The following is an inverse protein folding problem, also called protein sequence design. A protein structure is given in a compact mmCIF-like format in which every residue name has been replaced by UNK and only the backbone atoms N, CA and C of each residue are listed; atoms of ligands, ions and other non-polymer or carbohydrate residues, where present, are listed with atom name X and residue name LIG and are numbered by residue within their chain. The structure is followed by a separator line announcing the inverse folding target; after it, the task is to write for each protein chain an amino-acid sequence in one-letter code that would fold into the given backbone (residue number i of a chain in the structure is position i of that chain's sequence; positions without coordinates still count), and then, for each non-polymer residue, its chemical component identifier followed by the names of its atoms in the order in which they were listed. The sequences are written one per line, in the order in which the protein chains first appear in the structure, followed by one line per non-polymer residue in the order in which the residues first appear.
data_IF_336728340164
#
_entry.id   IF_336728340164
#
_cell.length_a   1.000
_cell.length_b   1.000
_cell.length_c   1.000
_cell.angle_alpha   90.00
_cell.angle_beta   90.00
_cell.angle_gamma   90.00
#
_symmetry.space_group_name_H-M   'P 1'
#
loop_
_entity.id
_entity.type
_entity.pdbx_description
1 polymer ?
#
# COMPACT_ATOMS: atom_id res chain seq x y z
N UNK A 1 -17.56 24.88 -32.08
CA UNK A 1 -16.56 24.48 -32.62
C UNK A 1 -15.09 24.30 -31.32
N UNK A 2 -15.00 25.40 -30.43
CA UNK A 2 -13.41 25.28 -29.81
C UNK A 2 -13.48 24.40 -28.77
N UNK A 3 -14.86 23.81 -28.26
CA UNK A 3 -14.71 22.86 -27.03
C UNK A 3 -14.97 21.25 -27.58
N UNK A 4 -15.06 21.45 -28.36
CA UNK A 4 -15.23 19.57 -29.00
C UNK A 4 -13.29 19.50 -29.79
N UNK A 5 -12.91 20.43 -29.62
CA UNK A 5 -11.42 20.48 -29.90
C UNK A 5 -10.38 19.63 -28.63
N UNK A 6 -11.05 19.91 -27.21
CA UNK A 6 -10.77 19.30 -25.96
C UNK A 6 -11.07 18.01 -25.77
N UNK A 7 -12.33 17.82 -26.34
CA UNK A 7 -12.90 16.65 -26.31
C UNK A 7 -12.25 15.77 -27.35
N UNK A 8 -11.55 15.82 -28.58
CA UNK A 8 -10.79 15.27 -29.26
C UNK A 8 -9.19 15.15 -29.53
N UNK A 9 -8.63 16.22 -28.53
CA UNK A 9 -7.47 16.09 -27.97
C UNK A 9 -7.28 14.86 -26.74
N UNK A 10 -8.65 15.30 -26.11
CA UNK A 10 -8.20 13.92 -24.68
C UNK A 10 -8.22 12.36 -25.54
N UNK A 11 -9.18 12.19 -26.74
CA UNK A 11 -9.24 10.93 -27.30
C UNK A 11 -8.13 10.60 -28.03
N UNK A 12 -7.50 11.41 -28.69
CA UNK A 12 -6.27 11.37 -29.16
C UNK A 12 -4.66 10.75 -28.09
N UNK A 13 -4.76 11.38 -26.81
CA UNK A 13 -4.44 11.56 -25.47
C UNK A 13 -4.57 10.00 -25.65
N UNK A 14 -5.33 9.70 -25.10
CA UNK A 14 -5.87 7.94 -24.61
C UNK A 14 -5.46 7.02 -25.75
N UNK A 15 -5.70 7.63 -26.87
CA UNK A 15 -5.16 6.64 -28.20
C UNK A 15 -3.75 6.28 -28.60
N UNK A 16 -2.88 7.58 -28.17
CA UNK A 16 -1.31 7.61 -28.35
C UNK A 16 -0.93 6.64 -26.87
N UNK A 17 -1.18 7.04 -25.32
CA UNK A 17 -0.90 5.96 -24.63
C UNK A 17 -1.11 4.49 -24.95
N UNK A 18 -2.41 4.15 -25.71
CA UNK A 18 -2.85 2.74 -25.59
C UNK A 18 -1.85 2.43 -26.83
N UNK A 19 -0.98 2.97 -27.44
CA UNK A 19 -0.54 3.06 -28.85
C UNK A 19 0.60 2.93 -28.85
N UNK A 20 1.49 3.75 -27.65
CA UNK A 20 2.97 3.71 -26.69
C UNK A 20 2.72 1.90 -25.81
N UNK A 21 1.29 1.92 -25.07
CA UNK A 21 1.64 0.31 -24.72
C UNK A 21 1.95 -0.67 -25.17
N UNK A 22 1.39 -0.53 -26.66
CA UNK A 22 1.10 -1.95 -27.24
C UNK A 22 2.72 -1.93 -27.87
N UNK A 23 3.46 -0.98 -28.56
CA UNK A 23 4.83 -0.90 -28.94
C UNK A 23 5.67 -0.98 -27.79
N UNK A 24 5.60 -0.82 -26.66
CA UNK A 24 6.31 -1.10 -25.64
C UNK A 24 6.53 -2.25 -25.29
N UNK A 25 5.28 -3.21 -25.43
CA UNK A 25 4.91 -4.76 -24.84
C UNK A 25 5.67 -5.60 -25.68
N UNK A 26 6.12 -4.96 -27.35
CA UNK A 26 6.72 -5.61 -28.15
C UNK A 26 7.91 -6.04 -27.21
N UNK A 27 8.74 -7.55 -27.48
CA UNK A 27 9.93 -8.21 -27.50
C UNK A 27 11.17 -7.46 -28.53
N UNK A 28 12.35 -7.35 -27.57
CA UNK A 28 13.20 -6.69 -28.54
C UNK A 28 14.43 -7.50 -28.13
N UNK A 29 15.36 -7.18 -29.15
CA UNK A 29 17.04 -7.81 -28.59
C UNK A 29 17.86 -6.44 -28.28
N UNK A 30 18.21 -6.66 -27.16
CA UNK A 30 19.41 -5.90 -26.78
C UNK A 30 20.58 -6.43 -26.40
N UNK A 31 21.68 -5.97 -25.25
CA UNK A 31 23.03 -6.82 -24.78
C UNK A 31 22.83 -6.16 -23.11
N UNK A 32 23.70 -6.97 -22.48
CA UNK A 32 24.25 -6.58 -21.48
C UNK A 32 25.89 -5.80 -21.33
N UNK A 33 25.86 -4.81 -20.71
CA UNK A 33 27.23 -4.53 -20.76
C UNK A 33 27.95 -3.14 -19.62
N UNK A 34 29.00 -3.00 -19.34
CA UNK A 34 29.27 -2.17 -18.39
C UNK A 34 29.39 -3.13 -16.91
N UNK A 35 30.11 -4.41 -17.24
CA UNK A 35 30.43 -4.96 -16.18
C UNK A 35 31.63 -4.77 -15.22
N UNK A 36 30.81 -4.37 -14.02
CA UNK A 36 31.96 -3.75 -12.74
C UNK A 36 31.81 -5.55 -11.24
N UNK A 37 32.80 -5.99 -11.41
CA UNK A 37 32.79 -6.96 -9.69
C UNK A 37 32.80 -6.19 -9.09
N UNK A 38 31.54 -6.83 -8.09
CA UNK A 38 31.07 -6.15 -6.67
C UNK A 38 31.98 -7.20 -5.85
N UNK A 39 31.84 -8.22 -5.65
CA UNK A 39 32.10 -9.58 -5.08
C UNK A 39 32.23 -10.74 -6.06
N UNK A 40 33.66 -11.53 -5.57
CA UNK A 40 33.92 -13.07 -5.94
C UNK A 40 34.49 -13.64 -5.24
N UNK A 41 33.51 -15.03 -5.76
CA UNK A 41 34.09 -16.33 -4.49
C UNK A 41 34.41 -17.07 -5.33
N UNK A 42 35.16 -18.75 -5.08
CA UNK A 42 35.44 -19.66 -6.16
C UNK A 42 34.57 -20.48 -6.76
N UNK A 43 33.21 -19.75 -6.66
CA UNK A 43 32.05 -20.54 -7.50
C UNK A 43 30.88 -19.32 -7.99
N UNK A 44 31.30 -18.10 -7.09
CA UNK A 44 30.03 -17.63 -7.78
C UNK A 44 30.85 -16.11 -7.88
N UNK A 45 30.39 -15.30 -8.84
CA UNK A 45 30.76 -14.34 -9.47
C UNK A 45 29.66 -12.71 -9.04
N UNK A 46 29.69 -11.77 -8.88
CA UNK A 46 28.52 -10.98 -8.36
C UNK A 46 29.15 -9.51 -9.72
N UNK A 47 28.75 -9.16 -10.43
CA UNK A 47 29.02 -7.65 -11.26
C UNK A 47 27.21 -7.03 -11.10
N UNK A 48 27.55 -6.01 -11.33
CA UNK A 48 26.88 -4.65 -11.60
C UNK A 48 26.58 -4.87 -13.11
N UNK A 49 25.57 -4.52 -13.42
CA UNK A 49 25.14 -4.34 -15.09
C UNK A 49 24.57 -3.70 -15.31
N UNK A 50 24.54 -3.08 -16.76
CA UNK A 50 23.33 -2.13 -17.66
C UNK A 50 22.69 -2.66 -19.12
N UNK A 51 22.10 -2.50 -19.09
CA UNK A 51 21.09 -3.56 -20.24
C UNK A 51 21.51 -1.82 -21.53
N UNK A 52 22.00 -2.24 -22.86
CA UNK A 52 21.96 -1.33 -23.86
C UNK A 52 20.99 -2.08 -24.95
N UNK A 53 20.49 -1.37 -25.84
CA UNK A 53 19.52 -1.60 -26.78
C UNK A 53 19.93 -0.99 -28.18
N UNK A 54 20.00 -2.02 -28.97
CA UNK A 54 20.05 -1.58 -30.47
C UNK A 54 19.09 -0.36 -31.03
N UNK A 55 18.21 -0.65 -30.39
CA UNK A 55 17.43 0.53 -30.88
C UNK A 55 17.20 1.88 -30.38
N UNK A 56 16.90 2.73 -30.77
CA UNK A 56 17.36 4.71 -30.54
C UNK A 56 15.46 5.18 -30.16
N UNK A 57 14.90 4.45 -30.05
CA UNK A 57 13.81 4.94 -29.66
C UNK A 57 12.97 4.07 -28.58
N UNK A 58 12.79 2.64 -28.60
CA UNK A 58 12.44 1.71 -28.10
C UNK A 58 13.87 1.86 -26.88
N UNK A 59 14.21 2.03 -26.09
CA UNK A 59 14.70 1.83 -24.65
C UNK A 59 14.67 2.35 -24.00
N UNK A 60 15.00 2.00 -22.20
CA UNK A 60 14.70 2.94 -21.20
C UNK A 60 14.84 4.31 -21.14
N UNK A 61 13.77 5.06 -20.67
CA UNK A 61 14.02 6.58 -21.08
C UNK A 61 12.98 7.11 -19.57
N UNK A 62 12.57 8.66 -19.68
CA UNK A 62 11.49 8.87 -18.39
C UNK A 62 10.47 8.28 -19.21
N UNK A 63 10.07 7.77 -20.49
CA UNK A 63 8.66 7.65 -20.81
C UNK A 63 8.86 5.75 -20.31
N UNK A 64 9.35 5.15 -20.93
CA UNK A 64 9.57 3.69 -20.80
C UNK A 64 10.56 2.96 -19.38
N UNK A 65 10.25 2.07 -18.67
CA UNK A 65 10.94 1.28 -17.87
C UNK A 65 11.17 -0.39 -18.79
N UNK A 66 12.59 -0.69 -18.59
CA UNK A 66 13.13 -1.82 -19.34
C UNK A 66 12.59 -2.95 -18.41
N UNK A 67 12.39 -4.12 -18.79
CA UNK A 67 12.02 -5.34 -18.35
C UNK A 67 12.60 -6.30 -19.01
N UNK A 68 13.94 -7.69 -18.37
CA UNK A 68 14.17 -8.08 -19.03
C UNK A 68 13.69 -9.49 -19.12
N UNK A 69 13.43 -10.38 -20.17
CA UNK A 69 13.13 -11.85 -19.98
C UNK A 69 14.44 -12.36 -19.56
N UNK A 70 14.06 -13.39 -18.69
CA UNK A 70 14.86 -13.82 -17.90
C UNK A 70 15.45 -15.47 -18.82
N UNK A 71 14.53 -15.84 -19.68
CA UNK A 71 14.84 -17.03 -20.14
C UNK A 71 15.60 -16.59 -21.14
N UNK A 72 16.35 -15.66 -21.77
CA UNK A 72 17.32 -15.33 -23.02
C UNK A 72 18.70 -15.21 -22.31
N UNK A 73 18.45 -15.51 -20.90
CA UNK A 73 20.21 -15.59 -20.81
C UNK A 73 21.02 -16.83 -20.71
N UNK A 74 22.32 -16.64 -21.10
CA UNK A 74 23.04 -17.50 -20.90
C UNK A 74 23.27 -18.80 -19.76
N UNK A 75 23.38 -20.08 -19.55
CA UNK A 75 22.77 -20.69 -18.62
C UNK A 75 24.23 -20.50 -17.20
N UNK A 76 25.23 -19.61 -17.31
CA UNK A 76 26.14 -19.10 -16.48
C UNK A 76 25.33 -18.35 -15.70
N UNK A 77 24.65 -17.45 -15.85
CA UNK A 77 24.37 -16.59 -14.84
C UNK A 77 22.94 -17.84 -14.35
N UNK A 78 22.93 -17.74 -13.11
CA UNK A 78 22.40 -18.30 -11.64
C UNK A 78 20.87 -16.87 -11.35
N UNK A 79 21.51 -16.21 -11.01
CA UNK A 79 20.60 -15.17 -10.74
C UNK A 79 20.71 -13.55 -11.22
N UNK A 80 19.41 -12.57 -11.75
CA UNK A 80 19.68 -11.87 -12.30
C UNK A 80 18.60 -10.96 -11.33
N UNK A 81 19.13 -9.71 -10.99
CA UNK A 81 17.98 -8.83 -9.94
C UNK A 81 18.44 -7.17 -10.29
N UNK A 82 17.39 -6.86 -10.67
CA UNK A 82 17.04 -5.24 -11.32
C UNK A 82 17.48 -4.37 -9.58
N UNK A 83 18.14 -2.97 -10.21
CA UNK A 83 18.33 -2.13 -8.90
C UNK A 83 16.78 -1.68 -8.37
N UNK A 84 16.18 -1.20 -9.45
CA UNK A 84 14.61 -0.45 -9.22
C UNK A 84 13.62 -1.42 -10.43
N UNK A 85 12.65 -1.16 -10.28
CA UNK A 85 11.62 -1.95 -10.84
C UNK A 85 11.38 -0.99 -12.63
N UNK A 86 11.67 -1.45 -13.62
CA UNK A 86 12.12 -0.92 -14.66
C UNK A 86 13.17 0.26 -15.24
N UNK A 87 14.33 0.49 -14.69
CA UNK A 87 15.83 0.33 -14.11
C UNK A 87 16.15 -0.18 -15.13
N UNK A 88 17.06 0.04 -16.13
CA UNK A 88 18.51 -0.66 -16.67
C UNK A 88 19.52 -0.97 -16.35
N UNK A 89 19.57 -0.67 -14.83
CA UNK A 89 20.71 -1.07 -14.13
C UNK A 89 20.44 -2.43 -13.34
N UNK A 90 21.29 -3.28 -13.11
CA UNK A 90 21.14 -4.29 -11.71
C UNK A 90 22.73 -4.68 -11.68
N UNK A 91 22.26 -6.45 -11.03
CA UNK A 91 22.97 -7.49 -10.50
C UNK A 91 23.20 -8.55 -11.16
N UNK A 92 23.82 -9.04 -11.53
CA UNK A 92 23.80 -10.57 -12.12
C UNK A 92 24.77 -11.20 -11.01
N UNK A 93 24.34 -13.08 -10.84
CA UNK A 93 25.66 -13.42 -10.17
C UNK A 93 25.43 -14.88 -11.17
N UNK A 94 27.01 -14.96 -11.28
CA UNK A 94 27.37 -15.76 -12.17
C UNK A 94 28.29 -16.52 -11.96
N UNK A 95 28.44 -17.87 -12.28
CA UNK A 95 28.94 -19.16 -12.14
C UNK A 95 30.19 -19.39 -12.73
N UNK A 96 30.41 -18.33 -13.39
CA UNK A 96 31.97 -17.72 -14.62
C UNK A 96 32.04 -16.56 -14.43
N UNK A 97 33.51 -16.29 -14.65
CA UNK A 97 34.11 -14.73 -14.79
C UNK A 97 33.63 -14.18 -16.22
N UNK A 98 33.02 -13.60 -16.02
CA UNK A 98 32.20 -12.54 -17.24
C UNK A 98 33.78 -12.10 -18.29
N UNK A 99 34.19 -12.63 -19.31
CA UNK A 99 35.60 -11.63 -19.71
C UNK A 99 34.89 -11.19 -20.84
N UNK A 100 33.92 -10.69 -21.46
CA UNK A 100 33.39 -11.01 -22.83
C UNK A 100 32.96 -9.24 -22.13
N UNK A 101 33.29 -8.21 -23.08
CA UNK A 101 32.95 -6.82 -22.84
C UNK A 101 31.31 -6.53 -22.63
N UNK A 102 30.26 -7.66 -23.64
CA UNK A 102 28.84 -7.60 -23.89
C UNK A 102 28.38 -9.38 -23.49
N UNK A 103 27.56 -9.32 -23.15
CA UNK A 103 26.71 -10.44 -23.03
C UNK A 103 25.32 -9.88 -24.25
N UNK A 104 25.45 -10.96 -25.79
CA UNK A 104 24.53 -10.12 -26.53
C UNK A 104 23.47 -11.23 -26.89
N UNK A 105 22.60 -10.66 -27.50
CA UNK A 105 21.21 -11.13 -27.80
C UNK A 105 19.75 -11.71 -26.55
N UNK A 106 19.89 -10.38 -25.48
CA UNK A 106 19.11 -10.69 -24.95
C UNK A 106 17.98 -10.07 -25.02
N UNK A 107 16.75 -10.36 -24.64
CA UNK A 107 15.39 -10.13 -24.67
C UNK A 107 14.83 -9.20 -23.53
N UNK A 108 14.32 -7.91 -23.95
CA UNK A 108 13.63 -7.35 -23.02
C UNK A 108 12.12 -6.69 -23.80
N UNK A 109 11.13 -6.32 -22.87
CA UNK A 109 10.24 -5.52 -23.37
C UNK A 109 10.18 -3.86 -22.21
N UNK A 110 9.73 -3.39 -22.98
CA UNK A 110 9.48 -1.77 -22.23
C UNK A 110 8.21 -1.99 -22.15
N UNK A 111 7.71 -1.19 -20.26
CA UNK A 111 6.40 -0.43 -20.09
C UNK A 111 6.50 0.96 -19.98
N UNK A 112 5.20 1.64 -19.90
CA UNK A 112 5.35 2.63 -19.69
C UNK A 112 5.12 3.01 -18.00
N UNK A 113 6.28 3.88 -17.91
CA UNK A 113 6.45 4.09 -16.29
C UNK A 113 5.20 4.73 -15.42
N UNK A 114 5.28 4.68 -14.42
CA UNK A 114 3.56 4.95 -13.43
C UNK A 114 3.73 6.49 -13.44
N UNK A 115 4.97 7.23 -13.27
CA UNK A 115 4.61 8.49 -13.61
C UNK A 115 4.34 9.17 -14.52
N UNK A 116 4.67 8.59 -16.25
CA UNK A 116 4.22 8.71 -17.18
C UNK A 116 2.85 9.04 -17.48
N UNK A 117 2.51 7.79 -17.14
CA UNK A 117 0.96 7.32 -17.29
C UNK A 117 0.11 8.46 -16.33
N UNK A 118 0.50 8.51 -14.61
CA UNK A 118 -0.26 9.49 -14.35
C UNK A 118 -0.30 11.38 -14.92
N UNK A 119 0.80 11.83 -15.18
CA UNK A 119 0.96 12.90 -16.07
C UNK A 119 -0.25 13.01 -17.46
N UNK A 120 -0.02 11.90 -17.81
CA UNK A 120 -0.67 12.06 -18.87
C UNK A 120 -2.76 11.79 -18.57
N UNK A 121 -2.82 11.51 -17.69
CA UNK A 121 -4.27 11.75 -16.92
C UNK A 121 -4.84 12.50 -16.75
N UNK A 122 -3.90 13.01 -15.56
CA UNK A 122 -3.65 14.29 -15.39
C UNK A 122 -4.09 15.45 -16.93
N UNK A 123 -3.32 15.38 -17.80
CA UNK A 123 -3.76 15.99 -18.38
C UNK A 123 -5.03 15.44 -19.25
N UNK A 124 -5.41 14.45 -19.80
CA UNK A 124 -6.56 14.00 -19.87
C UNK A 124 -8.12 14.97 -19.32
N UNK A 125 -7.75 14.56 -17.84
CA UNK A 125 -8.72 15.43 -16.96
C UNK A 125 -8.71 16.30 -16.93
N UNK A 126 -7.93 17.77 -17.13
CA UNK A 126 -7.66 18.76 -17.26
C UNK A 126 -8.70 19.23 -18.72
N UNK A 127 -8.07 18.78 -19.69
CA UNK A 127 -9.20 18.87 -21.04
C UNK A 127 -10.25 18.39 -20.89
N UNK A 128 -10.83 17.37 -19.89
CA UNK A 128 -12.56 17.24 -19.55
C UNK A 128 -13.10 17.80 -18.87
N UNK A 129 -12.01 18.95 -18.07
CA UNK A 129 -12.43 19.73 -17.07
C UNK A 129 -12.99 21.37 -17.97
N UNK A 130 -12.26 21.05 -18.92
CA UNK A 130 -12.61 22.45 -19.65
C UNK A 130 -13.26 22.60 -20.27
N UNK A 131 -14.04 21.15 -20.95
CA UNK A 131 -14.84 20.71 -21.81
C UNK A 131 -15.71 20.99 -20.83
N UNK A 132 -16.13 20.19 -19.64
CA UNK A 132 -17.25 20.32 -19.14
C UNK A 132 -17.45 21.61 -18.15
N UNK A 133 -16.46 22.74 -18.16
CA UNK A 133 -16.33 24.02 -17.11
C UNK A 133 -17.70 24.78 -17.65
N UNK A 134 -18.66 24.60 -18.97
CA UNK A 134 -19.40 25.40 -19.21
C UNK A 134 -20.77 24.76 -18.98
N UNK A 135 -20.75 23.53 -18.50
CA UNK A 135 -21.56 22.80 -17.92
C UNK A 135 -21.99 22.92 -16.57
N UNK A 136 -20.74 23.03 -16.03
CA UNK A 136 -20.89 23.39 -14.65
C UNK A 136 -21.26 24.95 -14.20
N UNK A 137 -21.11 25.46 -15.09
CA UNK A 137 -21.23 27.05 -14.82
C UNK A 137 -22.93 27.03 -15.32
N UNK A 138 -23.10 26.70 -16.14
CA UNK A 138 -24.72 26.73 -16.57
C UNK A 138 -25.19 26.20 -15.62
N UNK A 139 -24.81 24.75 -15.18
CA UNK A 139 -25.51 24.27 -13.86
C UNK A 139 -25.41 24.69 -12.79
N UNK A 140 -24.56 25.83 -12.38
CA UNK A 140 -24.49 26.68 -10.94
C UNK A 140 -25.04 27.81 -11.30
N UNK A 141 -25.05 28.15 -12.71
CA UNK A 141 -26.07 29.41 -12.82
C UNK A 141 -27.43 29.32 -12.92
N UNK A 142 -28.10 27.92 -13.51
CA UNK A 142 -29.44 27.53 -13.09
C UNK A 142 -29.85 27.41 -11.66
N UNK A 143 -28.99 26.64 -10.93
CA UNK A 143 -29.24 26.79 -9.09
C UNK A 143 -29.03 27.83 -8.60
N UNK A 144 -28.27 28.69 -9.34
CA UNK A 144 -27.75 29.98 -8.39
C UNK A 144 -29.30 31.29 -8.94
N UNK A 145 -29.88 31.04 -10.04
CA UNK A 145 -31.37 31.32 -10.48
C UNK A 145 -32.52 31.04 -9.56
N UNK A 146 -32.45 29.37 -9.60
CA UNK A 146 -33.44 28.92 -8.40
C UNK A 146 -33.32 29.65 -7.49
N UNK A 147 -31.79 29.43 -6.51
CA UNK A 147 -31.75 30.13 -5.53
C UNK A 147 -31.67 31.71 -5.28
N UNK A 148 -31.75 32.43 -6.16
CA UNK A 148 -31.53 33.81 -6.49
C UNK A 148 -33.50 34.06 -6.08
N UNK A 149 -33.95 33.89 -7.12
CA UNK A 149 -35.57 33.60 -7.21
C UNK A 149 -36.36 33.27 -5.54
N UNK A 150 -35.69 32.28 -4.70
CA UNK A 150 -36.03 31.64 -3.89
C UNK A 150 -35.35 32.34 -2.48
N UNK A 151 -34.28 32.86 -2.71
CA UNK A 151 -33.51 34.54 -2.11
C UNK A 151 -34.49 35.53 -1.93
N UNK A 152 -34.62 36.01 -3.48
CA UNK A 152 -35.84 36.92 -3.82
C UNK A 152 -37.39 37.11 -3.26
N UNK A 153 -37.73 35.79 -3.04
CA UNK A 153 -38.76 35.63 -2.79
C UNK A 153 -39.13 35.74 -1.26
N UNK A 154 -38.06 35.94 -0.38
CA UNK A 154 -37.73 35.92 0.80
C UNK A 154 -37.40 37.62 0.96
N UNK A 155 -38.32 38.02 1.23
CA UNK A 155 -37.78 39.71 1.77
C UNK A 155 -36.74 40.44 2.36
N UNK A 156 -35.94 40.34 1.77
CA UNK A 156 -34.28 40.52 2.65
C UNK A 156 -34.50 41.85 2.92
N UNK A 157 -34.81 43.01 3.77
CA UNK A 157 -33.93 44.07 3.44
C UNK A 157 -32.83 43.82 4.89
N UNK A 158 -32.44 42.84 5.47
CA UNK A 158 -31.06 42.56 6.45
C UNK A 158 -30.57 41.65 6.01
N UNK A 159 -29.44 42.48 5.61
CA UNK A 159 -28.05 40.70 5.18
C UNK A 159 -27.37 40.06 6.25
N UNK A 160 -27.54 40.46 7.30
CA UNK A 160 -27.71 39.72 8.31
C UNK A 160 -28.51 37.89 8.20
N UNK A 161 -29.49 38.33 7.69
CA UNK A 161 -30.76 37.12 7.64
C UNK A 161 -30.22 35.80 6.45
N UNK A 162 -29.82 36.78 5.43
CA UNK A 162 -29.16 35.82 4.59
C UNK A 162 -27.63 34.92 5.15
N UNK A 163 -26.90 35.75 5.37
CA UNK A 163 -25.74 34.83 6.37
C UNK A 163 -26.40 33.95 7.35
N UNK A 164 -27.38 34.05 8.14
CA UNK A 164 -27.87 33.35 9.21
C UNK A 164 -28.77 31.99 8.47
N UNK A 165 -29.06 32.26 7.09
CA UNK A 165 -29.54 31.10 6.52
C UNK A 165 -28.71 30.42 5.59
N UNK A 166 -27.73 31.16 5.14
CA UNK A 166 -26.59 30.03 4.69
C UNK A 166 -26.12 28.84 5.49
N UNK A 167 -25.44 29.97 7.24
CA UNK A 167 -25.12 29.37 7.97
C UNK A 167 -25.98 28.18 8.21
N UNK A 168 -27.11 28.30 8.68
CA UNK A 168 -28.06 27.23 8.53
C UNK A 168 -28.48 26.41 7.98
N UNK A 169 -28.15 25.95 6.77
CA UNK A 169 -28.05 25.30 5.25
C UNK A 169 -26.70 24.39 5.58
N UNK A 170 -25.81 25.21 5.87
CA UNK A 170 -24.44 24.81 6.30
C UNK A 170 -24.56 23.43 7.44
N UNK A 171 -25.28 23.82 8.10
CA UNK A 171 -25.27 22.90 9.33
C UNK A 171 -26.29 21.70 8.89
N UNK A 172 -27.14 21.90 8.02
CA UNK A 172 -28.64 20.99 8.09
C UNK A 172 -28.58 20.19 6.81
N UNK A 173 -28.00 20.53 5.57
CA UNK A 173 -27.76 19.87 4.49
C UNK A 173 -27.14 18.60 4.80
N UNK A 174 -26.13 18.53 5.25
CA UNK A 174 -25.34 17.35 5.57
C UNK A 174 -26.11 16.10 5.98
N UNK A 175 -26.66 16.44 7.18
CA UNK A 175 -27.57 16.08 7.32
C UNK A 175 -28.67 14.83 6.33
N UNK A 176 -29.38 16.04 5.83
CA UNK A 176 -30.00 15.91 4.73
C UNK A 176 -29.96 14.75 3.47
N UNK A 177 -28.65 15.41 2.87
CA UNK A 177 -27.98 14.72 2.11
C UNK A 177 -27.30 13.47 2.42
N UNK A 178 -26.93 13.01 3.80
CA UNK A 178 -26.75 12.04 4.63
C UNK A 178 -28.05 10.47 4.49
N UNK A 179 -29.18 11.27 4.58
CA UNK A 179 -30.14 10.69 4.53
C UNK A 179 -30.58 10.12 3.72
N UNK A 180 -30.65 11.41 2.46
CA UNK A 180 -31.19 10.97 1.27
C UNK A 180 -30.51 9.66 0.07
N UNK A 181 -28.92 9.69 0.96
CA UNK A 181 -28.60 9.04 -0.11
C UNK A 181 -27.80 7.93 1.27
N UNK A 182 -28.59 7.53 2.06
CA UNK A 182 -27.87 6.54 3.09
C UNK A 182 -27.44 5.44 2.96
N UNK A 183 -28.04 4.58 1.70
CA UNK A 183 -27.51 3.38 1.05
C UNK A 183 -26.37 3.39 0.52
N UNK A 184 -26.00 4.67 0.10
CA UNK A 184 -24.63 4.89 -0.99
C UNK A 184 -23.27 5.20 -0.13
N UNK A 185 -23.47 5.13 1.23
CA UNK A 185 -22.17 5.36 2.26
C UNK A 185 -22.00 4.27 3.44
N UNK A 186 -20.74 4.64 3.52
CA UNK A 186 -20.29 3.42 5.29
C UNK A 186 -20.79 3.23 6.12
N UNK A 187 -21.89 2.41 7.16
CA UNK A 187 -22.24 2.01 7.86
C UNK A 187 -21.35 1.38 8.97
N UNK A 188 -20.37 1.00 8.15
CA UNK A 188 -19.82 -0.21 8.94
C UNK A 188 -18.52 0.15 10.19
N UNK A 189 -18.93 -0.59 11.36
CA UNK A 189 -18.16 0.52 12.60
C UNK A 189 -16.80 -0.44 12.97
N UNK A 190 -15.46 0.04 12.24
CA UNK A 190 -14.73 -0.58 11.75
C UNK A 190 -13.69 -0.34 13.45
N UNK A 191 -14.26 0.12 14.14
CA UNK A 191 -13.78 0.82 15.18
C UNK A 191 -13.88 -0.67 16.73
N UNK A 192 -15.15 -1.41 16.09
CA UNK A 192 -15.60 -2.10 17.16
C UNK A 192 -15.67 -1.84 18.38
N UNK A 193 -15.91 -0.66 18.46
CA UNK A 193 -16.46 -0.11 19.92
C UNK A 193 -17.93 -0.09 19.55
N UNK A 194 -18.95 -0.22 21.31
CA UNK A 194 -20.16 -0.12 21.16
C UNK A 194 -20.61 1.66 21.08
N UNK A 195 -21.90 1.72 19.81
CA UNK A 195 -21.89 3.28 20.00
C UNK A 195 -23.03 3.18 21.08
N UNK A 196 -22.80 5.16 21.74
CA UNK A 196 -23.18 5.40 22.50
C UNK A 196 -24.94 5.69 21.81
N UNK A 197 -25.97 5.46 23.00
CA UNK A 197 -27.56 5.60 22.81
C UNK A 197 -27.73 6.96 22.43
N UNK A 198 -28.88 7.29 21.91
CA UNK A 198 -29.46 8.78 21.95
C UNK A 198 -29.58 8.53 23.32
N UNK A 199 -29.10 9.96 23.99
CA UNK A 199 -29.57 10.30 25.31
C UNK A 199 -31.22 10.71 25.27
N UNK A 200 -31.89 10.82 26.44
CA UNK A 200 -33.27 11.36 26.75
C UNK A 200 -32.93 12.69 27.65
N UNK A 201 -33.74 13.63 27.06
CA UNK A 201 -33.54 14.76 27.85
C UNK A 201 -34.28 14.99 29.35
N UNK A 202 -34.05 15.03 30.48
CA UNK A 202 -34.24 15.42 31.63
C UNK A 202 -34.13 16.57 32.15
N UNK A 203 -34.94 16.85 33.05
CA UNK A 203 -34.66 18.19 33.89
C UNK A 203 -33.41 18.13 34.72
N UNK A 204 -33.90 16.61 35.42
CA UNK A 204 -33.36 16.43 36.68
C UNK A 204 -31.44 16.31 36.73
N UNK A 205 -31.59 15.81 35.30
CA UNK A 205 -29.85 15.44 35.08
C UNK A 205 -29.36 16.40 33.55
N UNK A 206 -29.71 17.92 33.43
CA UNK A 206 -29.35 18.78 32.76
C UNK A 206 -27.75 19.04 32.15
N UNK A 207 -26.98 18.20 33.88
CA UNK A 207 -25.55 18.91 33.28
C UNK A 207 -24.64 17.42 32.79
N UNK A 208 -25.41 16.47 32.84
CA UNK A 208 -25.03 15.01 32.27
C UNK A 208 -25.34 14.99 30.34
N UNK A 209 -26.58 15.60 30.42
CA UNK A 209 -27.16 15.54 29.11
C UNK A 209 -25.93 15.98 28.00
N UNK A 210 -25.64 17.24 27.98
CA UNK A 210 -24.41 18.09 27.24
C UNK A 210 -23.51 17.12 26.41
N UNK A 211 -22.69 16.21 27.69
CA UNK A 211 -21.77 14.84 27.43
C UNK A 211 -22.11 14.00 26.77
N UNK A 212 -23.71 13.05 27.27
CA UNK A 212 -23.76 12.02 26.67
C UNK A 212 -23.93 12.18 25.34
N UNK A 213 -24.47 13.54 25.00
CA UNK A 213 -25.05 14.01 23.77
C UNK A 213 -23.79 14.16 22.62
N UNK A 214 -23.10 14.67 22.88
CA UNK A 214 -22.04 14.69 22.66
C UNK A 214 -21.00 13.39 22.31
N UNK A 215 -21.10 12.74 22.94
CA UNK A 215 -20.90 11.20 22.43
C UNK A 215 -21.66 10.62 21.75
N UNK A 216 -23.23 10.59 21.21
CA UNK A 216 -24.42 10.09 20.75
C UNK A 216 -23.65 11.09 18.99
N UNK A 217 -23.81 12.04 19.38
CA UNK A 217 -23.20 13.14 17.88
C UNK A 217 -21.62 12.84 17.05
N UNK A 218 -20.91 12.33 17.94
CA UNK A 218 -19.62 11.64 17.54
C UNK A 218 -19.51 11.10 16.69
N UNK A 219 -20.70 9.50 17.51
CA UNK A 219 -20.73 8.46 16.72
C UNK A 219 -21.80 8.27 15.50
N UNK A 220 -22.42 9.13 15.43
CA UNK A 220 -23.91 9.46 14.36
C UNK A 220 -23.47 10.56 13.16
N UNK A 221 -22.33 11.39 13.33
CA UNK A 221 -21.84 11.92 12.60
C UNK A 221 -21.91 12.33 11.16
N UNK A 222 -22.39 13.08 10.11
CA UNK A 222 -23.00 12.37 8.66
C UNK A 222 -21.34 12.36 8.29
N UNK A 223 -21.02 10.96 7.04
CA UNK A 223 -20.03 11.19 6.52
C UNK A 223 -18.92 10.70 7.37
N UNK A 224 -19.09 10.57 9.26
CA UNK A 224 -17.59 10.30 9.55
C UNK A 224 -17.00 9.06 8.67
N UNK A 225 -17.19 8.42 8.29
CA UNK A 225 -16.82 6.88 7.84
C UNK A 225 -15.65 7.29 6.57
N UNK A 226 -16.77 8.59 5.51
CA UNK A 226 -15.82 8.96 4.54
C UNK A 226 -14.71 10.17 4.75
N UNK A 227 -14.93 10.71 5.83
CA UNK A 227 -13.62 11.49 6.31
C UNK A 227 -12.76 10.87 6.82
N UNK A 228 -13.31 10.06 8.10
CA UNK A 228 -11.72 9.28 8.17
C UNK A 228 -10.78 8.96 7.05
N UNK A 229 -11.61 7.98 6.39
CA UNK A 229 -10.84 8.00 5.01
C UNK A 229 -10.17 8.05 4.82
N UNK A 230 -10.72 9.74 3.99
CA UNK A 230 -10.41 10.80 3.30
C UNK A 230 -9.19 11.17 3.86
N UNK A 231 -9.12 11.21 4.92
CA UNK A 231 -8.29 11.86 6.59
C UNK A 231 -7.19 10.48 6.14
N UNK A 232 -6.84 9.25 6.51
CA UNK A 232 -6.06 8.70 6.35
C UNK A 232 -6.10 8.05 4.97
N UNK A 233 -6.23 8.43 3.84
CA UNK A 233 -5.82 8.72 2.34
C UNK A 233 -4.70 9.97 2.64
N UNK A 234 -5.25 10.75 3.12
CA UNK A 234 -4.54 12.03 2.83
C UNK A 234 -3.16 11.91 3.42
N UNK A 235 -2.74 11.11 5.08
CA UNK A 235 -1.71 11.12 5.57
C UNK A 235 -0.95 10.06 4.99
N UNK A 236 -1.61 9.04 4.67
CA UNK A 236 -1.05 8.07 4.10
C UNK A 236 -0.05 8.74 2.50
N UNK A 237 -0.86 9.55 1.59
CA UNK A 237 -0.01 9.32 0.27
C UNK A 237 0.56 10.48 0.44
N UNK A 238 0.24 11.86 1.03
CA UNK A 238 0.35 12.99 1.10
C UNK A 238 1.60 13.63 1.90
N UNK A 239 1.25 13.25 3.03
CA UNK A 239 2.43 13.49 4.12
C UNK A 239 3.31 12.09 4.49
N UNK A 240 3.10 10.42 3.85
CA UNK A 240 3.88 9.68 4.28
C UNK A 240 3.86 9.26 5.71
N UNK A 241 2.46 9.58 6.21
CA UNK A 241 2.27 9.33 8.12
C UNK A 241 1.31 8.42 7.88
N UNK A 242 1.12 7.81 9.13
CA UNK A 242 0.21 7.05 9.48
C UNK A 242 0.36 7.13 11.24
N UNK A 243 -1.17 7.53 11.37
CA UNK A 243 -1.22 7.90 12.91
C UNK A 243 -2.13 6.63 13.42
N UNK A 244 -1.95 5.44 13.62
CA UNK A 244 -2.33 3.90 14.25
C UNK A 244 -1.99 3.23 15.21
N UNK A 245 -2.93 3.41 16.47
CA UNK A 245 -1.84 2.56 17.75
C UNK A 245 -1.29 0.99 17.07
N UNK A 246 -1.67 0.41 16.82
CA UNK A 246 -0.97 -1.02 16.11
C UNK A 246 0.13 -1.18 14.81
N UNK A 247 -0.05 -0.27 14.41
CA UNK A 247 0.66 -0.07 12.86
C UNK A 247 1.20 0.96 12.53
N UNK A 248 2.31 0.27 11.79
CA UNK A 248 3.41 0.90 11.18
C UNK A 248 3.59 1.49 9.88
N UNK A 249 4.15 2.22 9.10
CA UNK A 249 3.75 3.19 7.82
C UNK A 249 5.38 2.09 7.51
N UNK A 250 6.04 1.05 6.69
CA UNK A 250 6.86 1.05 6.42
C UNK A 250 7.08 1.91 4.76
N UNK A 251 8.69 1.44 3.77
CA UNK A 251 8.58 2.20 2.78
C UNK A 251 7.86 1.27 1.83
N UNK A 252 7.31 2.35 0.06
CA UNK A 252 6.65 1.79 -0.28
C UNK A 252 5.09 1.57 0.25
N UNK A 253 4.40 2.14 0.85
CA UNK A 253 3.11 2.26 1.97
C UNK A 253 2.86 0.81 2.81
N UNK A 254 3.69 0.10 2.89
CA UNK A 254 3.95 -0.98 3.31
C UNK A 254 3.44 -1.38 4.76
N UNK A 255 2.23 -1.98 5.31
CA UNK A 255 1.77 -1.40 6.66
C UNK A 255 2.36 -2.69 7.28
N UNK A 256 2.92 -2.48 8.53
CA UNK A 256 3.83 -3.85 9.73
C UNK A 256 2.70 -3.64 10.68
N UNK A 257 2.66 -4.49 11.65
CA UNK A 257 2.13 -4.69 12.99
C UNK A 257 3.21 -4.10 13.94
N UNK A 258 2.47 -3.23 15.22
CA UNK A 258 3.55 -2.49 16.12
C UNK A 258 2.95 -3.51 17.50
N UNK A 259 2.10 -4.55 17.26
CA UNK A 259 2.36 -5.18 18.90
C UNK A 259 3.11 -5.33 19.79
N UNK A 260 3.13 -4.99 20.99
CA UNK A 260 4.67 -5.61 21.69
C UNK A 260 4.33 -7.11 21.97
N UNK A 261 5.79 -7.93 21.45
CA UNK A 261 7.14 -7.53 21.54
C UNK A 261 7.38 -7.55 19.92
N UNK A 262 6.28 -7.51 18.38
CA UNK A 262 7.07 -7.64 17.42
C UNK A 262 7.91 -6.49 16.85
N UNK A 263 7.87 -5.53 17.25
CA UNK A 263 9.12 -4.05 17.33
C UNK A 263 10.04 -4.93 17.53
N UNK A 264 10.31 -5.01 19.45
CA UNK A 264 11.53 -5.65 20.43
C UNK A 264 12.13 -6.96 19.34
N UNK A 265 11.17 -8.12 18.98
CA UNK A 265 11.51 -8.98 18.68
C UNK A 265 12.76 -8.95 17.05
N UNK A 266 11.85 -8.04 15.89
CA UNK A 266 12.76 -7.57 14.95
C UNK A 266 13.52 -6.81 15.20
N UNK A 267 13.76 -5.89 15.78
CA UNK A 267 14.91 -5.12 16.22
C UNK A 267 16.41 -6.43 17.17
N UNK A 268 15.68 -7.37 17.21
CA UNK A 268 16.97 -7.98 18.35
C UNK A 268 16.46 -8.22 19.56
N UNK A 269 16.15 -7.50 20.17
CA UNK A 269 16.15 -6.80 21.68
C UNK A 269 15.26 -7.85 22.35
N UNK A 270 14.61 -8.49 22.37
CA UNK A 270 13.44 -9.34 22.68
C UNK A 270 13.96 -10.98 22.44
N UNK A 271 13.80 -11.28 23.64
CA UNK A 271 14.00 -12.83 23.97
C UNK A 271 13.45 -13.92 24.81
N UNK A 272 13.06 -14.85 25.02
CA UNK A 272 12.46 -15.49 26.17
C UNK A 272 13.49 -15.90 27.02
N UNK A 273 13.01 -15.68 28.15
CA UNK A 273 14.02 -16.41 29.34
C UNK A 273 13.69 -18.10 29.29
N UNK A 274 14.76 -18.54 30.01
CA UNK A 274 15.38 -20.17 29.79
C UNK A 274 13.59 -21.14 30.71
N UNK A 275 13.38 -19.91 32.02
CA UNK A 275 12.45 -20.49 32.77
C UNK A 275 11.28 -20.26 31.90
N UNK A 276 10.67 -19.28 30.90
CA UNK A 276 9.63 -19.42 29.96
C UNK A 276 9.87 -20.28 28.97
N UNK A 277 10.79 -20.53 28.61
CA UNK A 277 11.29 -21.57 27.28
C UNK A 277 10.81 -23.09 28.28
N UNK A 278 11.47 -23.43 29.32
CA UNK A 278 11.13 -25.03 30.52
C UNK A 278 9.43 -24.86 30.35
N UNK A 279 9.15 -23.61 31.02
CA UNK A 279 7.29 -23.57 31.00
C UNK A 279 6.55 -23.76 29.52
N UNK A 280 7.21 -23.41 28.49
CA UNK A 280 6.36 -23.58 27.44
C UNK A 280 6.87 -24.96 26.79
N UNK A 281 7.33 -25.50 26.89
CA UNK A 281 8.16 -26.82 26.79
C UNK A 281 7.31 -28.25 27.22
N UNK A 282 7.52 -27.85 28.35
CA UNK A 282 6.54 -28.72 29.36
C UNK A 282 4.88 -28.69 29.07
N UNK A 283 4.65 -27.20 28.60
CA UNK A 283 3.00 -27.14 28.18
C UNK A 283 2.96 -27.94 26.79
N UNK A 284 3.61 -28.11 26.19
CA UNK A 284 3.59 -28.44 24.96
C UNK A 284 3.71 -29.81 24.43
N UNK A 285 4.52 -30.17 25.55
CA UNK A 285 4.72 -31.68 25.78
C UNK A 285 3.45 -32.76 26.15
N UNK A 286 2.86 -31.76 27.40
CA UNK A 286 1.64 -32.01 27.74
C UNK A 286 0.68 -32.18 27.07
N UNK A 287 0.15 -31.48 25.86
CA UNK A 287 -0.08 -30.93 25.11
C UNK A 287 -0.68 -32.45 23.58
N UNK A 288 0.68 -32.60 23.75
CA UNK A 288 0.99 -33.64 22.64
C UNK A 288 0.41 -35.08 23.09
N UNK A 289 0.75 -35.19 24.35
CA UNK A 289 0.47 -36.36 25.08
C UNK A 289 -0.92 -36.58 25.16
N UNK A 290 -1.91 -35.62 25.58
CA UNK A 290 -3.59 -35.39 24.84
C UNK A 290 -3.60 -35.97 23.73
N UNK A 291 -3.28 -34.92 22.96
CA UNK A 291 -3.70 -35.43 21.10
C UNK A 291 -3.22 -37.12 21.14
N UNK A 292 -2.26 -37.46 21.60
CA UNK A 292 -1.59 -38.74 21.06
C UNK A 292 -2.44 -39.96 21.73
N UNK A 293 -3.09 -39.67 23.25
CA UNK A 293 -3.92 -40.55 23.81
C UNK A 293 -5.08 -40.66 23.08
N UNK A 294 -5.87 -39.56 22.48
CA UNK A 294 -6.82 -39.71 21.63
C UNK A 294 -6.65 -40.14 20.37
N UNK A 295 -5.62 -40.77 19.56
CA UNK A 295 -5.11 -41.76 18.79
C UNK A 295 -4.47 -40.18 17.02
N UNK A 296 -4.63 -38.36 17.59
CA UNK A 296 -3.90 -38.22 17.13
C UNK A 296 -2.76 -37.60 16.94
N UNK A 297 -1.60 -37.29 15.81
CA UNK A 297 -0.82 -36.91 15.64
C UNK A 297 -0.62 -35.31 15.75
N UNK A 298 0.60 -34.89 16.91
CA UNK A 298 0.62 -33.80 16.96
C UNK A 298 1.60 -32.52 16.16
N UNK A 299 1.38 -31.61 15.59
CA UNK A 299 1.94 -30.86 14.84
C UNK A 299 2.16 -29.40 14.78
N UNK A 300 2.93 -28.54 15.59
CA UNK A 300 3.25 -27.39 15.64
C UNK A 300 3.67 -26.66 14.57
N UNK A 301 2.71 -26.07 13.73
CA UNK A 301 3.26 -24.93 12.47
C UNK A 301 3.24 -23.73 12.85
N UNK A 302 4.71 -22.95 12.81
CA UNK A 302 4.83 -21.72 12.89
C UNK A 302 4.96 -21.17 11.67
N UNK A 303 4.30 -19.37 11.81
CA UNK A 303 3.86 -18.64 10.86
C UNK A 303 5.10 -17.63 11.17
N UNK A 304 6.11 -17.24 10.16
CA UNK A 304 7.21 -15.80 10.43
C UNK A 304 6.10 -14.75 10.67
N UNK A 305 6.81 -13.59 11.01
CA UNK A 305 6.32 -12.64 10.78
C UNK A 305 6.28 -11.50 9.61
N UNK A 306 5.70 -10.66 9.54
CA UNK A 306 5.57 -10.47 8.43
C UNK A 306 7.02 -9.34 7.92
N UNK A 307 7.42 -8.23 8.95
CA UNK A 307 8.56 -8.25 9.17
C UNK A 307 10.01 -9.54 9.28
N UNK A 308 9.67 -10.03 9.20
CA UNK A 308 10.77 -10.96 9.13
C UNK A 308 10.81 -11.55 7.76
N UNK A 309 10.24 -11.70 6.89
CA UNK A 309 9.95 -12.05 5.50
C UNK A 309 10.08 -10.94 4.75
N UNK A 310 10.15 -9.15 4.69
CA UNK A 310 9.80 -8.35 4.32
C UNK A 310 10.66 -7.72 5.16
N UNK A 311 11.70 -7.52 5.34
CA UNK A 311 12.38 -6.36 6.59
C UNK A 311 12.77 -5.27 5.07
N UNK A 312 12.84 -5.23 4.01
CA UNK A 312 13.47 -4.54 2.94
C UNK A 312 12.48 -3.39 3.24
N UNK A 313 11.08 -3.15 3.39
CA UNK A 313 10.03 -2.33 3.04
C UNK A 313 10.19 -1.89 5.24
N UNK A 314 10.76 -2.50 5.87
CA UNK A 314 10.34 -1.97 6.92
C UNK A 314 11.38 -0.29 7.25
N UNK A 315 10.67 0.00 7.93
CA UNK A 315 11.06 1.98 7.85
C UNK A 315 12.60 1.87 8.49
N UNK A 316 13.88 3.07 7.79
CA UNK A 316 14.85 3.01 8.43
C UNK A 316 15.00 3.76 9.84
N UNK A 317 14.14 4.17 10.38
CA UNK A 317 14.55 4.61 11.96
C UNK A 317 14.31 3.49 12.55
N UNK A 318 14.03 2.36 12.34
CA UNK A 318 13.65 0.84 12.96
C UNK A 318 14.51 0.22 12.24
N UNK A 319 15.99 0.04 12.70
CA UNK A 319 17.05 -0.91 12.87
C UNK A 319 17.19 -2.51 13.29
N UNK A 320 17.48 -3.17 12.81
CA UNK A 320 17.67 -4.22 13.40
C UNK A 320 19.06 -3.91 14.38
N UNK A 321 19.49 -4.08 15.62
CA UNK A 321 20.50 -3.99 16.56
C UNK A 321 21.27 -5.35 16.71
N UNK A 322 20.06 -6.87 16.65
CA UNK A 322 21.16 -7.77 16.57
C UNK A 322 20.45 -8.60 15.12
N UNK A 323 20.64 -8.47 14.09
CA UNK A 323 20.07 -9.48 13.11
C UNK A 323 19.82 -10.55 13.61
N UNK A 324 20.80 -11.29 13.99
CA UNK A 324 20.97 -12.68 14.42
C UNK A 324 20.19 -13.29 15.48
N UNK A 325 19.86 -12.70 16.48
CA UNK A 325 18.75 -12.60 17.20
C UNK A 325 17.35 -12.44 16.97
N UNK A 326 16.25 -13.89 17.51
CA UNK A 326 15.13 -13.45 16.67
C UNK A 326 14.41 -14.61 17.85
N UNK A 327 13.44 -13.87 18.72
CA UNK A 327 13.20 -14.79 19.87
C UNK A 327 12.39 -16.21 19.62
N UNK A 328 11.74 -15.94 18.17
CA UNK A 328 11.02 -17.26 17.24
C UNK A 328 11.92 -18.07 16.92
N UNK A 329 13.51 -17.87 16.50
CA UNK A 329 14.31 -18.68 16.10
C UNK A 329 15.05 -19.04 17.09
N UNK A 330 14.71 -18.65 18.38
CA UNK A 330 15.66 -19.32 19.62
C UNK A 330 14.64 -20.33 20.25
N UNK A 331 13.13 -19.62 20.37
CA UNK A 331 12.80 -20.33 20.77
C UNK A 331 12.32 -22.29 19.66
N UNK A 332 12.27 -22.06 18.36
CA UNK A 332 12.31 -23.34 17.95
C UNK A 332 13.54 -24.10 17.63
N UNK A 333 14.64 -23.52 18.21
CA UNK A 333 16.19 -23.89 18.54
C UNK A 333 16.65 -25.31 19.65
N UNK A 334 15.76 -24.14 20.67
CA UNK A 334 15.72 -25.11 21.75
C UNK A 334 14.50 -25.93 22.07
N UNK A 335 13.52 -25.72 21.70
CA UNK A 335 12.34 -26.65 21.29
C UNK A 335 12.65 -28.36 20.42
N UNK A 336 13.61 -27.87 19.40
CA UNK A 336 14.13 -28.71 18.90
C UNK A 336 15.28 -29.54 19.69
N UNK A 337 16.38 -29.06 20.37
CA UNK A 337 16.88 -29.27 20.90
C UNK A 337 16.70 -30.37 22.30
N UNK A 338 15.48 -29.92 22.55
CA UNK A 338 15.27 -30.55 24.05
C UNK A 338 14.11 -31.21 24.11
N UNK A 339 13.12 -31.90 22.70
CA UNK A 339 12.07 -32.30 22.21
C UNK A 339 12.06 -32.88 21.48
N UNK A 340 10.96 -33.70 21.19
CA UNK A 340 10.89 -34.55 20.31
C UNK A 340 9.44 -34.04 19.65
N UNK A 341 9.11 -32.75 19.69
CA UNK A 341 7.70 -32.05 18.86
C UNK A 341 8.22 -32.05 17.57
N UNK A 342 7.31 -32.34 16.54
CA UNK A 342 6.80 -31.84 15.60
C UNK A 342 6.78 -30.52 14.97
N UNK A 343 8.06 -29.73 14.89
CA UNK A 343 7.63 -28.47 14.79
C UNK A 343 7.89 -28.00 13.11
N UNK A 344 7.32 -27.30 12.59
CA UNK A 344 7.37 -27.20 11.21
C UNK A 344 7.24 -25.76 10.99
N UNK A 345 8.39 -24.76 10.77
CA UNK A 345 8.75 -23.51 10.61
C UNK A 345 8.36 -22.98 9.38
N UNK A 346 7.79 -22.36 8.97
CA UNK A 346 7.63 -21.66 7.99
C UNK A 346 8.48 -20.48 6.97
N UNK A 347 9.28 -19.92 7.76
CA UNK A 347 9.93 -18.81 7.47
C UNK A 347 10.85 -18.96 6.11
N UNK A 348 11.70 -19.85 5.74
CA UNK A 348 12.68 -20.06 4.89
C UNK A 348 11.92 -20.45 3.40
N UNK A 349 10.33 -21.28 3.71
CA UNK A 349 9.53 -21.21 2.78
C UNK A 349 9.14 -20.04 1.86
N UNK A 350 8.84 -19.14 3.01
CA UNK A 350 8.00 -17.87 2.49
C UNK A 350 8.94 -16.99 2.18
N UNK A 351 10.31 -17.02 3.06
CA UNK A 351 11.26 -16.56 2.19
C UNK A 351 11.83 -16.45 0.50
N UNK A 352 11.92 -17.98 0.40
CA UNK A 352 11.94 -18.19 -0.59
C UNK A 352 10.73 -18.06 -2.19
N UNK A 353 9.58 -17.92 -1.67
CA UNK A 353 8.32 -17.49 -2.04
C UNK A 353 7.72 -16.13 -1.99
N UNK A 354 8.57 -15.40 -1.69
CA UNK A 354 8.11 -14.12 -1.53
C UNK A 354 6.94 -13.90 -3.02
N UNK A 355 5.85 -13.74 -2.33
CA UNK A 355 4.77 -13.27 -3.06
C UNK A 355 4.36 -11.93 -2.78
N UNK A 356 4.63 -11.05 -3.87
CA UNK A 356 3.99 -9.36 -3.61
C UNK A 356 2.92 -9.31 -3.14
N UNK A 357 2.34 -8.95 -2.02
CA UNK A 357 1.06 -8.83 -1.20
C UNK A 357 0.54 -7.72 -2.19
N UNK A 358 -0.60 -7.78 -2.09
CA UNK A 358 -1.69 -6.80 -2.64
C UNK A 358 -1.34 -5.69 -2.16
N UNK A 359 -0.91 -4.39 -3.15
CA UNK A 359 -0.64 -2.96 -2.33
C UNK A 359 -1.79 -2.37 -2.36
N UNK A 360 -2.51 -2.15 -1.19
CA UNK A 360 -3.57 -1.55 -1.09
C UNK A 360 -3.65 -0.28 -2.11
#
# INVERSE_FOLDING_TARGET
MRKIIYLGLSFLLLATLITFHILGSKERVGYLSDFEIIEGNKSNYIYNFRIRYYDKVFRNSDIYGVYLITNSLPEYIKEIKMNELGSPFGIIISDKIIEEEKIDNIKYILRLKNRFILFSIIIILLFLFVYIKPFIFDFFAVFSDIFIKILKSINFKNKFAIILILFLCFLIMPNIIYRIFYKNFDHTNYELRTLASKPIFILTNINEYPKKYEEYFNDYLPFRNELVKLKNLNDIFVFNNLVHKDLILGKEKWLFLKWDPLIPNYMGTYTYTTEELERAKNNLIRLKEVFNQNGADFYMVICPDKNQIYPEYMPDYIKRIHPEFNATDVFIKYMKENTDLNIIYLKEYFRCKKILPYIL
#
